data_IF_799018133257
#
_entry.id   IF_799018133257
#
_cell.length_a   1.000
_cell.length_b   1.000
_cell.length_c   1.000
_cell.angle_alpha   90.00
_cell.angle_beta   90.00
_cell.angle_gamma   90.00
#
_symmetry.space_group_name_H-M   'P 1'
#
loop_
_entity.id
_entity.type
_entity.pdbx_description
1 polymer ?
#
# COMPACT_ATOMS: atom_id res chain seq x y z
N UNK A 1 68.74 -19.38 31.18
CA UNK A 1 69.16 -19.39 30.09
C UNK A 1 67.85 -19.31 29.21
N UNK A 2 68.47 -19.29 27.32
CA UNK A 2 67.97 -18.84 26.66
C UNK A 2 66.11 -19.04 26.51
N UNK A 3 65.29 -18.47 26.00
CA UNK A 3 64.42 -18.77 25.01
C UNK A 3 63.20 -19.66 24.76
N UNK A 4 61.95 -19.57 24.76
CA UNK A 4 61.70 -19.46 23.54
C UNK A 4 60.40 -17.75 23.65
N UNK A 5 60.17 -17.53 22.33
CA UNK A 5 58.57 -16.28 22.63
C UNK A 5 58.42 -16.57 21.22
N UNK A 6 57.20 -17.37 20.65
CA UNK A 6 56.25 -17.48 19.87
C UNK A 6 54.80 -18.31 20.23
N UNK A 7 53.84 -17.92 19.47
CA UNK A 7 53.19 -16.70 18.96
C UNK A 7 51.55 -16.65 18.92
N UNK A 8 50.78 -15.66 19.37
CA UNK A 8 49.64 -15.64 18.96
C UNK A 8 49.09 -15.76 17.13
N UNK A 9 48.35 -16.59 17.02
CA UNK A 9 47.73 -17.06 15.66
C UNK A 9 45.90 -17.45 16.23
N UNK A 10 45.12 -16.96 16.88
CA UNK A 10 43.69 -16.74 16.37
C UNK A 10 43.38 -16.11 15.28
N UNK A 11 43.04 -16.61 14.18
CA UNK A 11 42.43 -16.27 12.92
C UNK A 11 40.79 -16.30 12.90
N UNK A 12 40.74 -15.80 13.78
CA UNK A 12 39.13 -15.70 14.04
C UNK A 12 38.58 -14.98 12.85
N UNK A 13 38.37 -15.77 11.56
CA UNK A 13 37.11 -14.94 10.33
C UNK A 13 36.01 -15.02 10.44
N UNK A 14 35.77 -13.70 11.23
CA UNK A 14 34.67 -12.69 11.22
C UNK A 14 33.73 -12.76 10.00
N UNK A 15 33.00 -13.83 9.53
CA UNK A 15 32.07 -13.73 8.61
C UNK A 15 31.09 -12.11 9.31
N UNK A 16 30.87 -11.20 8.76
CA UNK A 16 30.11 -10.57 8.59
C UNK A 16 29.05 -10.85 7.51
N UNK A 17 28.23 -11.70 8.07
CA UNK A 17 27.25 -11.81 7.22
C UNK A 17 25.85 -10.97 7.47
N UNK A 18 25.99 -9.91 5.90
CA UNK A 18 25.17 -8.60 6.05
C UNK A 18 23.67 -9.09 5.85
N UNK A 19 23.23 -8.78 7.11
CA UNK A 19 21.76 -8.89 7.22
C UNK A 19 21.11 -7.92 6.48
N UNK A 20 20.21 -8.48 5.45
CA UNK A 20 19.36 -7.48 4.76
C UNK A 20 18.09 -6.41 5.47
N UNK A 21 17.64 -5.25 5.16
CA UNK A 21 17.11 -4.78 6.03
C UNK A 21 15.47 -4.20 4.98
N UNK A 22 14.80 -4.92 5.91
CA UNK A 22 13.72 -6.15 6.15
C UNK A 22 11.99 -4.75 5.99
N UNK A 23 12.07 -4.31 4.65
CA UNK A 23 10.99 -3.02 4.91
C UNK A 23 9.51 -3.44 5.11
N UNK A 24 8.69 -2.92 5.10
CA UNK A 24 6.99 -3.46 5.05
C UNK A 24 6.68 -2.44 4.21
N UNK A 25 5.25 -2.93 3.71
CA UNK A 25 4.53 -2.48 2.02
C UNK A 25 4.29 -1.06 2.11
N UNK A 26 4.99 -0.14 2.93
CA UNK A 26 4.96 1.20 2.44
C UNK A 26 6.29 1.59 2.09
N UNK A 27 6.88 2.56 1.51
CA UNK A 27 8.13 3.01 1.09
C UNK A 27 8.97 3.81 2.60
N UNK A 28 10.07 3.89 2.96
CA UNK A 28 10.33 4.26 4.33
C UNK A 28 10.89 5.40 4.13
N UNK A 29 10.95 6.31 4.83
CA UNK A 29 11.53 7.93 4.29
C UNK A 29 12.10 8.52 5.68
N UNK A 30 12.96 8.36 6.44
CA UNK A 30 13.83 8.68 6.75
C UNK A 30 15.32 9.39 6.92
N UNK A 31 16.02 10.50 8.09
CA UNK A 31 17.17 10.41 7.62
C UNK A 31 18.62 9.65 7.65
N UNK A 32 19.23 9.99 6.59
CA UNK A 32 20.60 8.82 6.68
C UNK A 32 20.47 7.28 6.17
N UNK A 33 19.15 7.34 6.13
CA UNK A 33 18.86 5.90 6.16
C UNK A 33 19.87 5.27 7.58
N UNK A 34 19.06 6.04 8.44
CA UNK A 34 19.30 5.16 10.10
C UNK A 34 18.44 4.60 10.62
N UNK A 35 17.26 4.93 9.88
CA UNK A 35 15.86 3.96 10.49
C UNK A 35 16.04 2.66 9.89
N UNK A 36 15.49 2.12 10.35
CA UNK A 36 15.15 0.24 9.71
C UNK A 36 13.68 0.02 10.30
N UNK A 37 12.85 -0.54 9.04
CA UNK A 37 11.92 -0.59 9.40
C UNK A 37 11.83 -2.44 9.79
N UNK A 38 11.94 -3.07 10.40
CA UNK A 38 12.37 -4.43 11.31
C UNK A 38 11.96 -5.82 10.78
N UNK A 39 10.54 -5.53 10.49
CA UNK A 39 9.64 -6.92 10.69
C UNK A 39 8.34 -6.16 9.39
N UNK A 40 8.04 -7.11 7.85
CA UNK A 40 7.00 -7.35 7.37
C UNK A 40 5.98 -8.36 7.20
N UNK A 41 5.45 -7.67 7.83
CA UNK A 41 4.26 -8.41 7.41
C UNK A 41 2.75 -8.06 7.37
N UNK A 42 2.10 -8.05 6.00
CA UNK A 42 1.66 -7.94 5.18
C UNK A 42 0.64 -8.90 5.46
N UNK A 43 -1.08 -8.30 5.57
CA UNK A 43 -2.22 -8.97 5.25
C UNK A 43 -3.03 -8.39 4.79
N UNK A 44 -3.51 -8.89 3.62
CA UNK A 44 -4.60 -8.27 2.62
C UNK A 44 -5.42 -9.35 2.86
N UNK A 45 -6.88 -9.62 3.63
CA UNK A 45 -7.95 -9.68 3.50
C UNK A 45 -8.79 -9.26 2.02
N UNK A 46 -9.90 -9.95 1.73
CA UNK A 46 -10.43 -9.72 0.85
C UNK A 46 -12.01 -10.40 1.45
N UNK A 47 -13.04 -9.76 1.38
CA UNK A 47 -14.15 -10.27 1.55
C UNK A 47 -15.24 -9.25 0.82
N UNK A 48 -16.54 -9.70 0.30
CA UNK A 48 -17.95 -9.14 -0.16
C UNK A 48 -17.50 -7.72 -0.74
N UNK A 49 -16.38 -7.64 -1.82
CA UNK A 49 -16.10 -6.47 -2.31
C UNK A 49 -15.24 -5.61 -1.63
N UNK A 50 -14.37 -5.75 -0.35
CA UNK A 50 -13.65 -4.74 0.45
C UNK A 50 -12.92 -5.45 0.95
N UNK A 51 -11.24 -5.11 0.54
CA UNK A 51 -10.44 -5.17 0.68
C UNK A 51 -10.05 -4.73 2.35
N UNK A 52 -9.42 -5.82 3.26
CA UNK A 52 -9.09 -5.15 4.58
C UNK A 52 -7.38 -5.59 4.18
N UNK A 53 -6.70 -4.01 4.30
CA UNK A 53 -5.23 -4.55 4.13
C UNK A 53 -4.70 -3.90 5.73
N UNK A 54 -4.28 -4.46 6.55
CA UNK A 54 -3.53 -4.73 7.85
C UNK A 54 -1.95 -4.61 7.72
N UNK A 55 -1.38 -3.73 7.77
CA UNK A 55 0.18 -3.37 8.22
C UNK A 55 0.53 -2.81 9.16
N UNK A 56 1.62 -3.57 9.78
CA UNK A 56 2.70 -3.30 11.28
C UNK A 56 3.70 -2.48 10.60
N UNK A 57 3.80 -1.16 11.07
CA UNK A 57 4.69 0.06 11.48
C UNK A 57 5.72 -0.24 12.66
N UNK A 58 7.30 -0.79 12.22
CA UNK A 58 8.00 -1.33 13.59
C UNK A 58 9.15 -0.57 13.17
N UNK A 59 9.56 0.26 13.75
CA UNK A 59 10.45 1.18 13.62
C UNK A 59 11.57 1.28 14.13
N UNK A 60 13.04 1.26 13.97
CA UNK A 60 14.17 1.14 14.43
C UNK A 60 15.18 2.44 14.26
N UNK A 61 15.51 3.49 15.07
CA UNK A 61 16.37 4.24 14.97
C UNK A 61 15.98 5.85 14.60
N UNK A 62 16.89 6.60 14.56
CA UNK A 62 16.16 7.83 13.97
C UNK A 62 15.75 8.76 15.15
N UNK A 63 16.38 9.49 15.43
CA UNK A 63 16.30 11.37 15.90
C UNK A 63 15.42 12.41 14.85
N UNK A 64 14.61 12.74 14.89
CA UNK A 64 13.57 13.37 13.65
C UNK A 64 12.15 13.08 13.54
N UNK A 65 11.51 13.44 12.57
CA UNK A 65 10.47 13.28 12.33
C UNK A 65 10.91 11.88 10.91
N UNK A 66 9.54 11.06 10.60
CA UNK A 66 9.66 9.65 9.74
C UNK A 66 8.93 9.36 9.78
N UNK A 67 8.69 8.73 8.38
CA UNK A 67 6.80 8.14 8.13
C UNK A 67 7.35 6.96 7.15
N UNK A 68 6.16 6.52 6.52
CA UNK A 68 6.29 5.80 5.18
C UNK A 68 4.86 5.92 4.19
N UNK A 69 4.89 5.95 3.00
CA UNK A 69 3.91 6.21 2.35
C UNK A 69 3.61 4.77 1.48
N UNK A 70 2.49 4.33 1.72
CA UNK A 70 1.84 3.29 1.43
C UNK A 70 0.49 3.78 -0.03
N UNK A 71 0.87 3.16 -1.08
CA UNK A 71 0.03 2.98 -1.97
C UNK A 71 -1.63 2.16 -1.92
N UNK A 72 -3.19 2.73 -2.03
CA UNK A 72 -3.71 1.80 -1.91
C UNK A 72 -4.95 2.03 -2.98
N UNK A 73 -5.99 0.87 -3.61
CA UNK A 73 -6.01 0.60 -4.68
C UNK A 73 -7.36 1.30 -4.69
N UNK A 74 -7.72 2.39 -4.14
CA UNK A 74 -8.61 3.44 -4.23
C UNK A 74 -8.99 3.86 -2.76
N UNK A 75 -9.64 5.04 -2.54
CA UNK A 75 -10.28 5.60 -1.62
C UNK A 75 -11.03 4.80 -0.21
N UNK A 76 -9.42 4.93 1.16
CA UNK A 76 -10.45 4.14 2.13
C UNK A 76 -11.73 4.31 2.23
N UNK A 77 -12.75 3.63 2.79
CA UNK A 77 -14.04 3.99 3.67
C UNK A 77 -14.04 3.97 4.73
N UNK A 78 -12.43 3.63 5.65
CA UNK A 78 -12.73 3.83 6.88
C UNK A 78 -10.85 3.34 6.82
N UNK A 79 -10.05 3.73 8.55
CA UNK A 79 -8.75 3.79 8.68
C UNK A 79 -8.56 3.98 9.99
N UNK A 80 -8.02 2.75 10.71
CA UNK A 80 -8.43 2.20 12.01
C UNK A 80 -7.38 1.86 12.49
N UNK A 81 -7.19 1.19 13.88
CA UNK A 81 -6.11 0.37 14.06
C UNK A 81 -6.53 -1.09 14.09
N UNK A 82 -5.67 -1.38 13.64
CA UNK A 82 -5.91 -3.45 13.63
C UNK A 82 -5.60 -4.03 14.74
N UNK A 83 -6.23 -5.02 14.65
CA UNK A 83 -5.84 -6.34 15.48
C UNK A 83 -4.63 -6.32 16.27
N UNK A 84 -4.72 -6.62 17.91
CA UNK A 84 -3.21 -6.59 18.60
C UNK A 84 -2.53 -7.69 18.13
N UNK A 85 -3.14 -8.73 17.76
CA UNK A 85 -2.28 -10.03 17.33
C UNK A 85 -2.72 -10.64 16.26
N UNK A 86 -3.42 -10.43 15.34
CA UNK A 86 -3.84 -10.99 13.88
C UNK A 86 -2.39 -11.29 13.39
N UNK A 87 -1.30 -10.57 13.00
CA UNK A 87 -0.72 -10.89 12.37
C UNK A 87 0.62 -12.17 12.79
N UNK A 88 0.47 -11.50 14.23
CA UNK A 88 1.36 -12.77 14.88
C UNK A 88 1.00 -14.38 14.59
N UNK A 89 -0.87 -14.34 14.46
CA UNK A 89 -1.19 -15.13 14.59
C UNK A 89 -1.33 -16.30 13.23
N UNK A 90 -1.28 -15.27 12.28
CA UNK A 90 -0.75 -15.74 10.75
C UNK A 90 0.44 -16.26 10.52
N UNK A 91 1.48 -15.60 11.50
CA UNK A 91 3.06 -15.81 11.25
C UNK A 91 2.85 -17.68 12.11
N UNK A 92 2.58 -17.47 12.58
CA UNK A 92 1.96 -18.85 13.75
C UNK A 92 1.35 -20.00 13.48
N UNK A 93 0.84 -19.75 11.93
CA UNK A 93 -0.75 -20.89 11.45
C UNK A 93 0.73 -21.28 10.05
N UNK A 94 1.62 -20.89 10.23
CA UNK A 94 2.44 -21.10 8.81
C UNK A 94 3.77 -21.02 8.96
N UNK A 95 4.66 -21.12 10.22
CA UNK A 95 5.65 -20.53 10.76
C UNK A 95 6.15 -22.09 12.02
N UNK A 96 6.55 -22.98 11.73
CA UNK A 96 6.79 -23.85 13.12
C UNK A 96 7.45 -23.25 14.14
N UNK A 97 7.13 -23.15 14.95
CA UNK A 97 7.36 -22.48 16.38
C UNK A 97 8.80 -23.50 16.98
N UNK A 98 10.05 -23.14 16.57
CA UNK A 98 10.92 -23.38 17.73
C UNK A 98 11.08 -22.36 18.34
N UNK A 99 10.94 -23.01 19.90
CA UNK A 99 10.79 -21.56 20.90
C UNK A 99 11.66 -21.01 21.34
N UNK A 100 12.05 -19.59 21.02
CA UNK A 100 13.06 -18.40 21.90
C UNK A 100 12.31 -17.44 21.72
N UNK A 101 12.57 -16.27 22.60
CA UNK A 101 12.12 -15.17 22.97
C UNK A 101 13.21 -14.43 23.87
N UNK A 102 12.80 -13.32 23.73
CA UNK A 102 13.43 -11.67 25.15
C UNK A 102 12.78 -10.72 24.81
N UNK A 103 13.70 -9.63 25.67
CA UNK A 103 13.19 -7.92 25.97
C UNK A 103 13.80 -7.02 24.83
N UNK A 104 13.47 -5.86 25.23
CA UNK A 104 12.60 -4.41 24.61
C UNK A 104 13.67 -3.37 25.08
N UNK A 105 13.38 -2.10 24.15
CA UNK A 105 13.37 -0.99 25.08
C UNK A 105 13.21 0.51 23.54
N UNK A 106 13.47 1.58 24.06
CA UNK A 106 12.75 3.00 23.56
C UNK A 106 13.52 4.26 23.11
N UNK A 107 12.76 5.04 22.52
CA UNK A 107 13.07 6.53 22.04
C UNK A 107 12.59 7.51 20.86
N UNK A 108 12.83 9.14 20.88
CA UNK A 108 12.30 9.75 20.25
C UNK A 108 12.90 11.01 19.37
N UNK A 109 11.91 11.45 18.66
CA UNK A 109 10.65 12.28 17.86
C UNK A 109 11.40 13.82 16.92
N UNK A 110 10.39 14.55 16.19
CA UNK A 110 9.31 14.67 15.43
C UNK A 110 9.29 15.85 14.35
N UNK A 111 8.89 16.72 13.84
CA UNK A 111 7.11 16.49 13.26
C UNK A 111 6.80 17.63 12.17
N UNK A 112 5.58 17.85 11.28
CA UNK A 112 4.98 19.37 10.87
C UNK A 112 5.62 19.02 8.91
N UNK A 113 5.02 19.98 8.09
CA UNK A 113 3.57 20.59 8.16
C UNK A 113 3.70 21.73 6.41
N UNK A 114 2.57 21.35 5.34
CA UNK A 114 1.10 21.23 5.74
C UNK A 114 0.57 21.25 4.05
N UNK A 115 -0.37 20.54 3.57
CA UNK A 115 -0.94 20.87 2.39
C UNK A 115 -2.30 20.01 2.11
N UNK A 116 -3.31 19.69 0.90
CA UNK A 116 -4.16 19.06 0.69
C UNK A 116 -4.30 17.32 1.13
N UNK A 117 -5.49 17.42 1.60
CA UNK A 117 -5.77 16.00 2.33
C UNK A 117 -7.56 16.06 1.94
N UNK A 118 -7.44 14.49 2.07
CA UNK A 118 -8.81 13.43 1.88
C UNK A 118 -9.63 13.34 3.47
N UNK A 119 -8.49 12.64 4.40
CA UNK A 119 -8.57 11.58 5.45
C UNK A 119 -7.41 12.18 6.52
N UNK A 120 -8.04 12.34 7.88
CA UNK A 120 -6.28 12.22 8.79
C UNK A 120 -7.43 11.78 9.79
N UNK A 121 -6.48 10.81 10.88
CA UNK A 121 -6.63 9.90 12.04
C UNK A 121 -5.47 9.75 12.94
N UNK A 122 -5.12 9.84 14.42
CA UNK A 122 -4.14 9.60 15.03
C UNK A 122 -4.44 8.65 15.87
N UNK A 123 -3.36 7.41 15.65
CA UNK A 123 -3.47 5.99 15.74
C UNK A 123 -2.53 5.66 16.11
N UNK A 124 -2.73 5.40 17.74
CA UNK A 124 -1.49 5.34 18.87
C UNK A 124 -0.63 6.35 18.59
N UNK A 125 0.62 6.51 18.30
CA UNK A 125 1.71 6.84 17.89
C UNK A 125 1.96 7.36 16.48
N UNK A 126 1.03 6.69 15.58
CA UNK A 126 1.10 7.96 14.35
C UNK A 126 0.24 8.44 13.76
N UNK A 127 0.36 9.58 12.97
CA UNK A 127 -0.28 10.42 12.00
C UNK A 127 -0.70 10.02 11.14
N UNK A 128 -2.26 9.76 10.99
CA UNK A 128 -2.03 8.71 9.32
C UNK A 128 -2.64 9.60 8.75
N UNK A 129 -2.85 9.94 6.89
CA UNK A 129 -3.26 11.04 6.07
C UNK A 129 -3.46 10.10 4.90
N UNK A 130 -4.70 10.43 4.40
CA UNK A 130 -4.78 9.80 3.17
C UNK A 130 -5.06 11.16 2.36
N UNK A 131 -4.32 11.18 1.21
CA UNK A 131 -3.66 11.45 0.21
C UNK A 131 -4.17 11.24 -1.06
N UNK A 132 -5.19 12.53 -1.66
CA UNK A 132 -4.88 12.16 -3.61
C UNK A 132 -4.48 12.78 -4.38
N UNK A 133 -3.48 12.46 -5.47
CA UNK A 133 -2.50 13.23 -6.45
C UNK A 133 -2.05 12.24 -6.96
N UNK A 134 -1.43 13.18 -8.06
CA UNK A 134 -0.30 12.73 -9.01
C UNK A 134 0.87 12.29 -8.10
N UNK A 135 2.08 11.98 -8.93
CA UNK A 135 3.37 12.02 -8.06
C UNK A 135 4.13 12.94 -7.77
N UNK A 136 4.41 13.63 -8.67
CA UNK A 136 4.37 14.72 -7.94
C UNK A 136 4.14 15.61 -6.62
N UNK A 137 2.31 15.79 -6.66
CA UNK A 137 1.89 16.08 -5.82
C UNK A 137 2.08 15.33 -4.70
N UNK A 138 1.67 14.15 -4.16
CA UNK A 138 2.52 13.09 -2.88
C UNK A 138 3.72 13.85 -2.53
N UNK A 139 4.44 13.39 -3.50
CA UNK A 139 5.75 13.91 -3.28
C UNK A 139 6.76 15.56 -3.32
N UNK A 140 5.72 16.60 -3.08
CA UNK A 140 5.28 17.57 -2.70
C UNK A 140 5.03 17.67 -0.85
N UNK A 141 3.96 17.45 -0.91
CA UNK A 141 3.14 17.28 0.29
C UNK A 141 4.23 16.34 1.15
N UNK A 142 4.52 15.24 1.09
CA UNK A 142 5.35 14.70 1.90
C UNK A 142 6.47 15.70 2.13
N UNK A 143 7.92 15.92 1.08
CA UNK A 143 8.91 17.55 1.61
C UNK A 143 8.72 18.26 2.23
N UNK A 144 7.17 18.91 2.29
CA UNK A 144 6.46 19.87 3.04
C UNK A 144 6.10 19.36 4.70
N UNK A 145 6.12 17.88 4.67
CA UNK A 145 5.78 17.33 5.99
C UNK A 145 6.78 16.79 6.74
N UNK A 146 8.03 17.25 5.90
CA UNK A 146 9.46 17.16 6.69
C UNK A 146 9.86 15.20 6.17
N UNK A 147 9.08 14.66 5.33
CA UNK A 147 9.55 13.35 4.41
C UNK A 147 10.65 13.53 3.32
N UNK A 148 11.94 12.89 3.85
CA UNK A 148 13.27 12.98 3.16
C UNK A 148 12.53 11.89 1.41
N UNK A 149 11.97 12.17 0.48
CA UNK A 149 12.16 11.23 -0.58
C UNK A 149 13.46 11.04 -1.01
N UNK A 150 13.93 10.11 -1.09
CA UNK A 150 15.06 9.13 -1.33
C UNK A 150 14.80 9.95 -3.40
N UNK A 151 15.92 9.54 -4.00
CA UNK A 151 16.15 10.00 -5.67
C UNK A 151 15.08 9.63 -6.15
N UNK A 152 14.70 8.30 -6.08
CA UNK A 152 13.88 7.59 -7.14
C UNK A 152 12.58 7.61 -6.65
N UNK A 153 12.03 8.25 -5.65
CA UNK A 153 10.97 8.72 -5.45
C UNK A 153 10.06 9.25 -6.11
N UNK A 154 10.30 9.72 -7.39
CA UNK A 154 8.94 10.56 -8.25
C UNK A 154 8.89 9.41 -9.16
N UNK A 155 9.98 8.89 -9.31
CA UNK A 155 9.27 7.64 -10.28
C UNK A 155 8.84 6.68 -9.64
N UNK A 156 8.80 6.34 -8.89
CA UNK A 156 7.91 5.43 -8.15
C UNK A 156 6.63 5.69 -7.52
N UNK A 157 6.68 6.85 -6.84
CA UNK A 157 5.36 7.71 -6.85
C UNK A 157 4.15 7.62 -8.12
N UNK A 158 4.89 7.80 -9.34
CA UNK A 158 4.11 8.72 -10.26
C UNK A 158 3.86 6.64 -11.23
N UNK A 159 4.40 5.67 -11.15
CA UNK A 159 4.28 4.86 -11.28
C UNK A 159 2.69 3.98 -10.41
N UNK A 160 3.19 4.24 -9.15
CA UNK A 160 1.47 4.47 -8.40
C UNK A 160 0.25 4.84 -8.82
N UNK A 161 0.74 6.30 -8.98
CA UNK A 161 -0.54 8.08 -9.27
C UNK A 161 -1.28 7.19 -10.41
N UNK A 162 -0.77 6.99 -11.69
CA UNK A 162 -1.02 6.66 -12.58
C UNK A 162 -2.32 5.30 -12.85
N UNK A 163 -2.07 4.86 -11.29
CA UNK A 163 -3.07 3.26 -11.33
C UNK A 163 -4.45 3.57 -10.51
N UNK A 164 -3.41 4.27 -9.20
CA UNK A 164 -4.36 4.87 -8.15
C UNK A 164 -4.03 5.92 -7.76
N UNK A 165 -4.31 7.13 -7.82
CA UNK A 165 -4.30 8.29 -7.42
C UNK A 165 -3.57 8.53 -5.67
N UNK A 166 -4.60 7.70 -4.94
CA UNK A 166 -4.65 7.29 -3.61
C UNK A 166 -3.29 6.83 -2.45
N UNK A 167 -2.97 7.59 -1.97
CA UNK A 167 -2.09 7.09 -0.54
C UNK A 167 -1.81 7.08 0.84
N UNK A 168 -1.57 6.54 1.40
CA UNK A 168 -1.29 6.66 2.23
C UNK A 168 -0.32 6.95 3.24
N UNK A 169 -0.34 8.13 4.11
CA UNK A 169 1.04 8.54 4.47
C UNK A 169 0.96 8.38 6.15
N UNK A 170 1.78 7.68 6.98
CA UNK A 170 2.10 7.58 7.88
C UNK A 170 3.24 8.42 8.72
N UNK A 171 2.89 9.39 9.71
CA UNK A 171 3.81 10.20 10.02
C UNK A 171 4.45 10.10 11.46
N UNK A 172 5.58 9.29 11.92
CA UNK A 172 5.46 8.92 13.55
C UNK A 172 5.69 10.40 14.18
N UNK A 173 4.94 10.34 15.63
CA UNK A 173 5.08 11.07 16.37
C UNK A 173 5.20 10.39 17.49
N UNK A 174 6.96 10.32 17.78
CA UNK A 174 7.39 9.67 18.79
C UNK A 174 7.63 10.26 20.04
N UNK A 175 7.00 11.50 20.36
CA UNK A 175 6.24 12.29 21.52
C UNK A 175 5.12 11.55 21.95
N UNK A 176 4.51 11.59 20.94
CA UNK A 176 3.34 10.34 21.45
C UNK A 176 3.65 9.12 22.33
N UNK A 177 4.79 8.72 21.34
CA UNK A 177 5.17 6.95 21.52
C UNK A 177 6.01 6.66 22.86
N UNK A 178 6.53 7.91 23.56
CA UNK A 178 7.29 8.15 24.58
C UNK A 178 6.14 8.23 25.84
N UNK A 179 5.62 8.80 25.69
CA UNK A 179 3.76 9.04 26.67
C UNK A 179 3.33 8.05 26.69
N UNK A 180 3.16 6.69 25.70
CA UNK A 180 2.44 6.20 25.73
C UNK A 180 3.59 4.57 26.34
N UNK A 181 4.81 4.84 26.39
CA UNK A 181 5.51 3.84 26.50
C UNK A 181 5.59 2.76 25.82
N UNK A 182 5.75 3.22 24.21
CA UNK A 182 5.89 2.19 22.86
C UNK A 182 7.54 2.29 22.50
N UNK A 183 7.83 1.42 22.18
CA UNK A 183 9.38 0.95 22.07
C UNK A 183 9.62 0.20 20.65
N UNK A 184 10.62 0.50 20.42
CA UNK A 184 11.00 0.10 19.39
C UNK A 184 11.05 -1.20 18.89
N UNK A 185 10.36 -1.57 17.07
CA UNK A 185 10.02 -2.77 16.86
C UNK A 185 8.23 -2.84 17.92
N UNK A 186 7.66 -1.78 18.36
CA UNK A 186 6.53 -1.88 18.86
C UNK A 186 5.59 -1.56 17.48
N UNK A 187 5.03 -2.86 16.39
CA UNK A 187 4.24 -2.39 15.57
C UNK A 187 3.43 -2.27 15.58
N UNK A 188 2.66 -0.48 15.26
CA UNK A 188 1.78 -0.03 15.07
C UNK A 188 0.81 -0.76 14.19
N UNK A 189 -0.59 -2.06 14.62
CA UNK A 189 -0.78 -2.20 13.27
C UNK A 189 -2.04 -1.55 12.74
N UNK A 190 -1.98 -0.95 11.48
CA UNK A 190 -3.17 0.17 10.78
C UNK A 190 -3.82 -1.13 10.10
N UNK A 191 -5.44 -0.96 10.02
CA UNK A 191 -6.14 -1.47 8.47
C UNK A 191 -6.91 -0.09 8.34
N UNK A 192 -6.77 -0.40 7.18
CA UNK A 192 -7.19 0.42 6.09
C UNK A 192 -8.46 -0.68 5.26
N UNK A 193 -9.51 -0.14 5.40
CA UNK A 193 -10.66 -0.89 4.84
C UNK A 193 -10.89 0.40 3.35
N UNK A 194 -10.54 -0.52 2.19
CA UNK A 194 -11.12 -0.16 0.57
C UNK A 194 -12.00 -1.01 0.01
N UNK A 195 -12.79 -0.64 -0.10
CA UNK A 195 -13.73 -1.02 -1.44
C UNK A 195 -13.49 -0.98 -2.74
N UNK A 196 -13.68 -2.21 -3.25
CA UNK A 196 -12.12 -2.65 -4.59
C UNK A 196 -12.91 -3.72 -5.02
N UNK A 197 -13.27 -3.60 -6.55
CA UNK A 197 -13.79 -5.08 -7.31
C UNK A 197 -12.20 -5.92 -7.49
N UNK A 198 -11.30 -5.82 -6.83
CA UNK A 198 -10.19 -7.11 -7.02
C UNK A 198 -9.11 -6.25 -5.73
N UNK A 199 -8.72 -6.98 -5.32
CA UNK A 199 -6.91 -6.54 -4.02
C UNK A 199 -5.53 -6.73 -4.79
N UNK A 200 -5.20 -5.92 -4.13
CA UNK A 200 -3.52 -5.72 -4.52
C UNK A 200 -2.50 -5.27 -4.17
N UNK A 201 -1.05 -6.38 -3.72
CA UNK A 201 0.14 -5.79 -2.36
C UNK A 201 0.95 -4.97 -3.07
N UNK A 202 1.64 -3.71 -2.65
CA UNK A 202 2.36 -2.51 -3.47
C UNK A 202 3.66 -2.77 -3.25
N UNK A 203 3.71 -4.22 -3.90
CA UNK A 203 5.64 -4.77 -3.60
C UNK A 203 6.35 -4.09 -4.34
N UNK A 204 6.34 -3.25 -5.16
CA UNK A 204 7.49 -2.43 -5.86
C UNK A 204 7.98 -1.01 -4.85
N UNK A 205 6.92 -0.73 -4.02
CA UNK A 205 7.27 0.35 -2.73
C UNK A 205 8.40 0.12 -2.24
N UNK A 206 8.69 -1.47 -1.83
CA UNK A 206 9.71 -2.07 -0.87
C UNK A 206 11.09 -1.49 -1.54
N UNK A 207 11.23 -1.31 -3.08
CA UNK A 207 12.20 -0.90 -3.35
C UNK A 207 12.87 0.32 -3.57
N UNK A 208 12.05 1.11 -2.83
CA UNK A 208 11.85 2.93 -2.87
C UNK A 208 13.30 3.01 -1.95
N UNK A 209 14.24 3.81 -2.51
CA UNK A 209 15.47 4.27 -1.33
C UNK A 209 16.64 3.39 -1.72
N UNK A 210 16.35 1.81 -2.20
CA UNK A 210 17.11 1.02 -2.04
C UNK A 210 17.79 0.79 -3.22
N UNK A 211 19.40 0.62 -3.38
CA UNK A 211 20.40 0.26 -4.39
C UNK A 211 19.60 -1.10 -5.12
N UNK A 212 19.88 -1.12 -6.21
CA UNK A 212 19.60 -2.42 -7.09
C UNK A 212 19.80 -3.84 -6.55
N UNK A 213 21.09 -3.88 -5.60
CA UNK A 213 21.25 -5.35 -5.01
C UNK A 213 21.20 -5.14 -3.54
N UNK A 214 20.25 -4.69 -3.03
CA UNK A 214 19.57 -5.20 -1.74
C UNK A 214 18.64 -6.22 -1.52
N UNK A 215 18.66 -6.65 -0.77
CA UNK A 215 17.89 -7.72 -0.58
C UNK A 215 16.56 -7.32 -0.08
N UNK A 216 15.07 -7.85 -0.47
CA UNK A 216 13.92 -7.27 0.02
C UNK A 216 13.30 -9.11 0.36
N UNK A 217 13.16 -9.17 1.68
CA UNK A 217 12.64 -10.04 2.38
C UNK A 217 11.13 -9.85 3.35
N UNK A 218 10.27 -10.22 2.33
CA UNK A 218 9.10 -9.99 3.33
C UNK A 218 7.74 -10.65 3.15
N UNK A 219 7.14 -10.93 4.22
CA UNK A 219 5.70 -11.45 3.89
C UNK A 219 4.43 -10.89 4.04
N UNK A 220 3.35 -11.47 2.44
CA UNK A 220 2.25 -11.42 2.16
C UNK A 220 1.37 -12.50 2.94
N UNK A 221 0.49 -11.85 3.61
CA UNK A 221 -0.78 -13.09 3.90
C UNK A 221 -2.83 -12.70 2.88
N UNK A 222 -2.48 -13.71 2.21
CA UNK A 222 -4.12 -13.05 1.46
C UNK A 222 -5.01 -14.53 2.51
N UNK A 223 -5.92 -13.44 2.96
CA UNK A 223 -7.48 -14.07 3.29
C UNK A 223 -8.66 -13.93 2.31
N UNK A 224 -8.66 -15.07 1.62
CA UNK A 224 -10.18 -14.79 0.38
C UNK A 224 -10.69 -15.82 0.09
N UNK A 225 -12.51 -15.23 -0.01
CA UNK A 225 -13.79 -16.56 0.04
C UNK A 225 -13.63 -17.55 -0.61
N UNK A 226 -11.99 -17.63 -1.67
CA UNK A 226 -12.27 -18.83 -2.02
C UNK A 226 -10.57 -18.64 -2.43
N UNK A 227 -9.97 -19.83 -3.55
CA UNK A 227 -8.73 -19.82 -4.14
C UNK A 227 -8.40 -18.55 -4.82
N UNK A 228 -7.94 -17.96 -4.72
CA UNK A 228 -7.53 -16.62 -5.49
C UNK A 228 -6.22 -17.09 -6.50
N UNK A 229 -6.51 -16.24 -7.71
CA UNK A 229 -5.81 -16.41 -8.87
C UNK A 229 -4.76 -15.20 -8.90
N UNK A 230 -3.21 -15.42 -8.86
CA UNK A 230 -2.36 -14.35 -8.51
C UNK A 230 -1.43 -14.25 -9.79
N UNK A 231 -1.18 -12.64 -10.04
CA UNK A 231 -0.15 -12.09 -11.07
C UNK A 231 0.81 -11.11 -10.56
N UNK A 232 1.97 -10.97 -10.53
CA UNK A 232 2.86 -12.40 -10.42
C UNK A 232 2.91 -13.51 -9.49
N UNK A 233 3.61 -14.62 -9.66
CA UNK A 233 3.81 -15.74 -9.24
C UNK A 233 4.96 -16.41 -9.26
N UNK A 234 6.02 -16.81 -8.75
CA UNK A 234 7.00 -17.62 -8.97
C UNK A 234 8.60 -16.66 -8.86
N UNK A 235 9.41 -17.47 -8.13
CA UNK A 235 11.17 -17.11 -7.99
C UNK A 235 11.53 -16.56 -9.00
N UNK A 236 11.26 -16.77 -10.42
CA UNK A 236 12.02 -15.46 -11.49
C UNK A 236 11.58 -14.11 -10.83
N UNK A 237 9.82 -13.90 -10.47
CA UNK A 237 9.71 -12.54 -9.47
C UNK A 237 9.73 -12.11 -8.70
N UNK A 238 10.75 -13.12 -7.73
CA UNK A 238 11.12 -13.12 -6.43
C UNK A 238 9.85 -13.62 -5.16
N UNK A 239 9.16 -14.22 -5.64
CA UNK A 239 7.99 -14.43 -5.11
C UNK A 239 7.56 -16.38 -4.94
N UNK A 240 7.99 -16.83 -3.69
CA UNK A 240 7.52 -18.08 -3.29
C UNK A 240 6.33 -18.42 -2.31
N UNK A 241 5.02 -19.11 -3.11
CA UNK A 241 3.89 -19.55 -2.43
C UNK A 241 4.56 -20.53 -1.69
N UNK A 242 4.56 -19.89 -0.12
CA UNK A 242 4.90 -21.02 0.95
C UNK A 242 3.61 -21.52 1.75
N UNK A 243 2.09 -21.69 1.83
CA UNK A 243 0.94 -21.71 1.69
C UNK A 243 0.13 -21.52 0.97
N UNK A 244 -0.90 -22.34 0.77
CA UNK A 244 -2.21 -22.25 -0.53
C UNK A 244 -3.17 -23.45 0.51
N UNK A 245 -4.02 -22.78 1.34
CA UNK A 245 -5.08 -24.09 1.87
C UNK A 245 -6.72 -23.25 2.18
N UNK A 246 -7.31 -23.95 2.22
CA UNK A 246 -8.52 -23.26 3.14
C UNK A 246 -8.01 -23.28 4.38
N UNK A 247 -8.53 -21.84 5.21
CA UNK A 247 -8.44 -21.16 6.33
C UNK A 247 -8.99 -22.07 7.83
N UNK A 248 -7.85 -22.57 8.45
CA UNK A 248 -8.92 -23.66 9.30
C UNK A 248 -9.92 -22.40 10.29
N UNK A 249 -10.94 -23.39 10.81
CA UNK A 249 -12.19 -23.08 11.76
C UNK A 249 -11.70 -22.46 12.92
N UNK A 250 -10.55 -22.79 13.08
CA UNK A 250 -9.99 -22.21 14.56
C UNK A 250 -8.95 -20.69 14.01
N UNK A 251 -8.52 -21.06 13.28
CA UNK A 251 -7.52 -19.66 12.65
C UNK A 251 -8.85 -18.70 12.53
N UNK A 252 -9.55 -18.95 12.12
CA UNK A 252 -11.01 -17.78 11.63
C UNK A 252 -11.37 -17.40 12.88
N UNK A 253 -12.01 -18.24 13.52
CA UNK A 253 -12.49 -17.85 14.85
C UNK A 253 -11.06 -17.64 15.97
N UNK A 254 -10.42 -17.48 16.03
CA UNK A 254 -8.97 -16.51 16.39
C UNK A 254 -8.82 -15.11 15.82
N UNK A 255 -8.37 -15.08 14.79
CA UNK A 255 -8.84 -13.67 14.20
C UNK A 255 -9.94 -12.97 14.09
N UNK A 256 -11.07 -14.00 14.09
CA UNK A 256 -12.28 -12.94 14.76
C UNK A 256 -12.33 -12.33 15.72
N UNK A 257 -11.52 -13.09 16.68
CA UNK A 257 -12.00 -12.59 18.32
C UNK A 257 -10.88 -11.88 18.59
N UNK A 258 -9.63 -11.33 17.49
CA UNK A 258 -8.75 -10.03 17.79
C UNK A 258 -10.02 -8.60 17.66
N UNK A 259 -9.83 -7.81 17.85
CA UNK A 259 -10.08 -6.45 17.82
C UNK A 259 -9.42 -5.74 16.43
N UNK A 260 -11.30 -5.05 16.17
CA UNK A 260 -11.13 -4.86 14.48
C UNK A 260 -11.45 -5.63 13.76
N UNK A 261 -11.14 -6.93 14.06
CA UNK A 261 -11.34 -8.06 13.04
C UNK A 261 -12.40 -9.00 13.00
N UNK A 262 -13.31 -8.25 13.66
CA UNK A 262 -14.68 -9.56 13.50
C UNK A 262 -15.33 -9.15 11.91
N UNK A 263 -15.37 -8.67 11.01
CA UNK A 263 -15.36 -8.29 9.71
C UNK A 263 -14.53 -10.07 8.82
N UNK A 264 -13.91 -10.72 9.85
CA UNK A 264 -12.99 -11.72 8.93
C UNK A 264 -14.40 -13.22 8.66
N UNK A 265 -14.06 -13.50 7.92
CA UNK A 265 -15.45 -14.49 7.08
C UNK A 265 -15.51 -15.71 7.84
N UNK A 266 -16.63 -16.41 7.85
CA UNK A 266 -16.79 -17.49 8.77
C UNK A 266 -15.72 -18.53 7.73
N UNK A 267 -15.40 -18.86 7.02
CA UNK A 267 -14.84 -20.24 6.00
C UNK A 267 -13.64 -18.71 4.51
N UNK A 268 -13.03 -19.67 4.62
CA UNK A 268 -12.07 -18.63 3.57
C UNK A 268 -11.03 -19.57 2.97
N UNK A 269 -10.15 -18.79 2.01
CA UNK A 269 -8.27 -19.54 2.15
C UNK A 269 -7.12 -18.67 2.25
N UNK A 270 -6.44 -19.29 2.81
CA UNK A 270 -5.44 -18.66 2.94
C UNK A 270 -4.32 -18.83 2.34
N UNK A 271 -3.54 -18.01 1.59
CA UNK A 271 -1.99 -17.81 1.00
C UNK A 271 -1.08 -17.12 1.91
N UNK A 272 0.30 -17.43 2.23
CA UNK A 272 1.44 -17.02 2.16
C UNK A 272 2.34 -17.00 1.25
N UNK A 273 2.83 -15.46 0.77
CA UNK A 273 3.93 -15.54 0.19
C UNK A 273 4.95 -14.95 0.82
N UNK A 274 6.00 -15.79 0.60
CA UNK A 274 7.35 -14.78 0.84
C UNK A 274 7.80 -14.14 -0.14
N UNK A 275 8.07 -13.12 -0.09
CA UNK A 275 8.89 -11.94 -1.04
C UNK A 275 10.70 -12.48 -0.71
N UNK A 276 11.03 -12.67 -1.62
CA UNK A 276 12.75 -13.10 -1.60
C UNK A 276 13.37 -12.68 -2.98
N UNK A 277 13.69 -10.81 -2.96
CA UNK A 277 13.99 -10.38 -4.33
C UNK A 277 15.46 -9.48 -3.94
N UNK A 278 15.69 -8.83 -5.43
CA UNK A 278 16.46 -7.73 -4.61
C UNK A 278 15.26 -6.51 -5.48
N UNK A 279 16.10 -5.21 -4.84
CA UNK A 279 15.10 -4.13 -5.52
C UNK A 279 15.42 -3.91 -7.20
N UNK A 280 16.03 -4.59 -7.77
CA UNK A 280 16.11 -4.30 -9.15
C UNK A 280 15.43 -5.23 -9.62
N UNK A 281 14.66 -6.46 -9.13
CA UNK A 281 14.30 -7.71 -9.55
C UNK A 281 12.71 -7.05 -9.20
N UNK A 282 12.53 -6.51 -7.69
CA UNK A 282 10.83 -6.10 -7.44
C UNK A 282 10.84 -5.04 -7.86
N UNK A 283 10.04 -5.18 -9.57
CA UNK A 283 9.48 -4.04 -9.89
C UNK A 283 8.21 -4.26 -10.72
N UNK A 284 7.60 -4.84 -9.98
CA UNK A 284 5.94 -5.39 -10.08
C UNK A 284 5.20 -4.88 -8.64
N UNK A 285 4.36 -5.17 -8.64
CA UNK A 285 3.27 -5.07 -7.66
C UNK A 285 2.08 -6.60 -7.33
N UNK A 286 1.78 -7.15 -6.93
CA UNK A 286 1.08 -8.30 -6.64
C UNK A 286 -0.65 -8.14 -6.61
N UNK A 287 -0.77 -8.29 -8.13
CA UNK A 287 -2.69 -8.33 -7.88
C UNK A 287 -2.80 -9.71 -8.15
N UNK A 288 -4.33 -9.47 -7.42
CA UNK A 288 -4.84 -10.85 -6.96
C UNK A 288 -6.20 -10.72 -7.96
N UNK A 289 -6.75 -12.00 -8.37
CA UNK A 289 -8.52 -12.17 -8.68
C UNK A 289 -8.81 -13.39 -7.67
N UNK A 290 -9.66 -12.16 -6.32
CA UNK A 290 -10.76 -13.01 -5.75
C UNK A 290 -11.94 -13.23 -6.05
N UNK A 291 -12.23 -12.71 -7.19
CA UNK A 291 -13.35 -12.91 -8.00
C UNK A 291 -14.09 -14.72 -8.20
N UNK A 292 -12.64 -15.32 -8.87
CA UNK A 292 -12.70 -16.38 -9.54
C UNK A 292 -12.93 -16.39 -11.11
N UNK A 293 -12.82 -15.47 -11.71
CA UNK A 293 -12.87 -15.22 -12.96
C UNK A 293 -11.73 -15.65 -13.56
N UNK A 294 -10.04 -16.27 -13.59
CA UNK A 294 -8.99 -16.32 -13.37
C UNK A 294 -8.30 -15.46 -13.84
N UNK A 295 -8.80 -14.31 -14.03
CA UNK A 295 -8.44 -13.27 -14.59
C UNK A 295 -7.36 -11.93 -13.93
N UNK A 296 -6.41 -11.80 -12.97
CA UNK A 296 -5.69 -11.10 -12.50
C UNK A 296 -5.17 -9.99 -13.06
N UNK A 297 -5.19 -8.67 -12.67
CA UNK A 297 -4.65 -7.50 -13.63
C UNK A 297 -3.52 -7.09 -14.03
N UNK A 298 -3.22 -7.16 -15.34
CA UNK A 298 -1.78 -6.42 -15.42
C UNK A 298 -1.23 -5.26 -15.11
N UNK A 299 -2.45 -4.14 -14.85
CA UNK A 299 -2.33 -3.25 -14.59
C UNK A 299 -2.02 -2.56 -12.88
N UNK A 300 -2.94 -3.44 -12.39
CA UNK A 300 -2.56 -3.49 -10.63
C UNK A 300 -1.30 -4.10 -10.54
N UNK A 301 -0.85 -5.37 -11.20
CA UNK A 301 0.44 -5.70 -10.88
C UNK A 301 1.37 -5.07 -11.54
N UNK A 302 1.17 -3.58 -12.10
CA UNK A 302 2.28 -2.89 -12.37
C UNK A 302 3.01 -3.29 -13.49
N UNK A 303 2.45 -4.11 -14.68
CA UNK A 303 3.06 -4.86 -15.58
C UNK A 303 2.62 -4.36 -17.01
N UNK A 304 1.89 -3.38 -16.79
CA UNK A 304 1.11 -2.78 -17.92
C UNK A 304 0.53 -1.01 -17.19
N UNK A 305 0.67 -0.12 -18.05
CA UNK A 305 -0.05 0.89 -18.21
C UNK A 305 -1.09 0.97 -18.07
N UNK A 306 -2.13 1.82 -17.52
CA UNK A 306 -3.71 2.32 -17.48
C UNK A 306 -3.83 2.22 -19.16
N UNK A 307 -4.69 1.70 -19.60
CA UNK A 307 -5.39 2.27 -20.32
C UNK A 307 -5.37 3.90 -20.71
N UNK A 308 -5.59 4.65 -21.46
CA UNK A 308 -6.01 6.27 -21.70
C UNK A 308 -7.69 6.05 -21.11
N UNK A 309 -8.10 6.34 -19.92
CA UNK A 309 -9.38 6.47 -19.64
C UNK A 309 -10.39 6.50 -20.53
N UNK A 310 -11.46 6.01 -20.57
CA UNK A 310 -12.19 5.92 -21.87
C UNK A 310 -13.46 7.12 -21.04
N UNK A 311 -13.23 7.91 -22.25
CA UNK A 311 -14.10 9.41 -22.26
C UNK A 311 -15.61 8.68 -22.05
N UNK A 312 -16.28 9.01 -20.76
CA UNK A 312 -17.87 8.98 -20.78
C UNK A 312 -18.78 8.28 -21.84
N UNK A 313 -18.82 7.17 -22.08
CA UNK A 313 -19.37 6.76 -23.32
C UNK A 313 -21.08 7.94 -23.20
N UNK A 314 -20.93 8.52 -23.84
CA UNK A 314 -22.54 9.48 -24.16
C UNK A 314 -23.53 8.36 -24.11
N UNK A 315 -24.57 8.26 -22.77
CA UNK A 315 -25.96 7.72 -22.83
C UNK A 315 -26.94 8.00 -23.80
N UNK A 316 -27.51 7.82 -24.62
CA UNK A 316 -28.42 7.54 -25.52
C UNK A 316 -29.17 8.86 -25.66
N UNK A 317 -29.66 9.53 -23.73
CA UNK A 317 -30.53 10.45 -23.42
C UNK A 317 -29.26 11.35 -23.98
N UNK A 318 -28.39 12.00 -24.14
CA UNK A 318 -27.24 12.84 -23.88
C UNK A 318 -27.00 13.09 -25.81
N UNK A 319 -27.13 12.44 -26.04
CA UNK A 319 -27.56 12.33 -27.74
C UNK A 319 -28.64 12.73 -27.73
N UNK A 320 -29.73 12.15 -27.61
CA UNK A 320 -31.20 12.76 -27.88
C UNK A 320 -31.78 13.98 -27.06
N UNK A 321 -31.21 14.28 -26.34
CA UNK A 321 -30.75 16.41 -26.12
C UNK A 321 -30.31 16.81 -27.03
N UNK A 322 -28.87 16.59 -27.28
CA UNK A 322 -28.27 17.17 -28.59
C UNK A 322 -29.25 17.43 -29.90
N UNK A 323 -29.65 16.36 -30.57
CA UNK A 323 -30.49 15.92 -31.27
C UNK A 323 -31.72 17.36 -31.41
N UNK A 324 -32.82 16.81 -29.85
CA UNK A 324 -33.94 17.67 -29.74
C UNK A 324 -33.59 19.37 -29.46
N UNK A 325 -32.15 19.52 -29.05
CA UNK A 325 -31.80 21.10 -29.14
C UNK A 325 -31.54 21.63 -30.28
N UNK A 326 -30.62 21.15 -30.98
CA UNK A 326 -30.51 20.96 -32.94
C UNK A 326 -31.61 21.52 -33.58
N UNK A 327 -33.06 20.35 -33.40
CA UNK A 327 -34.15 20.83 -34.11
C UNK A 327 -35.06 21.75 -33.36
N UNK A 328 -34.66 22.34 -32.06
CA UNK A 328 -35.68 23.16 -31.57
C UNK A 328 -34.85 24.62 -32.14
N UNK A 329 -33.45 24.73 -32.49
CA UNK A 329 -32.50 25.62 -32.70
C UNK A 329 -33.45 25.79 -34.56
N UNK A 330 -33.22 24.78 -35.49
CA UNK A 330 -34.18 24.92 -36.56
C UNK A 330 -35.26 25.04 -36.34
N UNK A 331 -36.22 24.77 -35.34
CA UNK A 331 -37.88 24.77 -35.11
C UNK A 331 -37.76 26.57 -35.17
N UNK A 332 -37.18 26.93 -34.35
CA UNK A 332 -37.16 28.29 -34.05
C UNK A 332 -36.46 29.65 -35.14
N UNK A 333 -35.57 29.26 -36.09
CA UNK A 333 -34.86 29.53 -37.24
C UNK A 333 -35.97 29.84 -38.30
N UNK A 334 -36.32 28.70 -38.52
CA UNK A 334 -38.19 28.84 -39.49
C UNK A 334 -39.38 29.38 -38.97
N UNK A 335 -39.32 29.66 -37.65
CA UNK A 335 -40.35 30.56 -37.32
C UNK A 335 -40.10 32.52 -37.49
N UNK A 336 -38.84 32.42 -37.25
CA UNK A 336 -38.63 33.92 -37.14
C UNK A 336 -38.24 34.13 -39.05
N UNK A 337 -37.77 33.10 -39.67
CA UNK A 337 -37.64 33.72 -41.67
C UNK A 337 -39.66 33.56 -41.45
N UNK A 338 -40.19 33.42 -41.03
CA UNK A 338 -41.87 33.63 -41.39
C UNK A 338 -42.52 34.87 -40.96
N UNK A 339 -42.01 35.15 -39.58
CA UNK A 339 -42.35 36.48 -38.53
C UNK A 339 -42.36 37.63 -39.23
N UNK A 340 -40.86 37.43 -40.14
CA UNK A 340 -39.81 38.72 -40.86
C UNK A 340 -40.28 39.09 -42.19
N UNK A 341 -41.21 38.77 -42.30
CA UNK A 341 -41.49 39.14 -43.76
C UNK A 341 -42.82 40.35 -43.75
N UNK A 342 -42.21 41.87 -44.02
CA UNK A 342 -42.76 42.95 -44.06
C UNK A 342 -43.91 42.79 -45.29
N UNK A 343 -45.45 42.96 -44.69
CA UNK A 343 -46.26 43.46 -45.64
C UNK A 343 -45.84 44.87 -46.73
N UNK A 344 -45.33 44.66 -48.01
CA UNK A 344 -45.36 45.83 -48.92
C UNK A 344 -46.56 46.19 -49.07
N UNK A 345 -47.12 47.47 -48.68
CA UNK A 345 -48.27 48.30 -49.46
C UNK A 345 -48.20 48.52 -51.41
N UNK A 346 -49.10 48.60 -51.48
CA UNK A 346 -48.91 48.57 -52.72
C UNK A 346 -49.31 50.73 -52.63
N UNK A 347 -48.87 51.61 -53.68
CA UNK A 347 -49.27 52.71 -53.50
C UNK A 347 -50.09 53.35 -54.92
N UNK A 348 -51.16 53.47 -54.59
CA UNK A 348 -51.90 54.59 -55.53
C UNK A 348 -52.81 55.16 -54.73
#
# INVERSE_FOLDING_TARGET
>A
MRRLITAAGAATLVLLTAAGTTLACGGLIGPNGAVNLLRTTTFAGYHDGIEHYVTSFEFAGGGGAFGSIVPLPGVPSNVERGGDWTLQRLLRETEPVEDFGFERLSAASAAGESAEVLLETKIDALDITVLKGGGDQVGTWAKDHGFRLPPDAPEVLDFYAERSPIFLAASFDAAAAAERGQQLGDGTPVHVTVPTPNPWVPLRILGLGKNGQERIEADVYLLTDRKPVMLPVGRENGLLIEHNAPATELLLNDLRSDKGMEWIPESGWLTKIGVDATAAQLKHDLAIDASGQGQPSLVAAGMKLPGPAQAPVPTDNALALVLASSLLLIAAAVVGVRLGRPSITPAQ
#
